data_IF_451984630071
#
_entry.id   IF_451984630071
#
_cell.length_a   1.000
_cell.length_b   1.000
_cell.length_c   1.000
_cell.angle_alpha   90.00
_cell.angle_beta   90.00
_cell.angle_gamma   90.00
#
_symmetry.space_group_name_H-M   'P 1'
#
loop_
_entity.id
_entity.type
_entity.pdbx_description
1 polymer ?
#
# COMPACT_ATOMS: atom_id res chain seq x y z
N UNK A 1 10.83 17.35 9.76
CA UNK A 1 9.59 16.87 9.99
C UNK A 1 9.73 16.30 11.29
N UNK A 2 8.56 16.57 12.21
CA UNK A 2 8.14 16.00 13.88
C UNK A 2 8.10 14.63 13.72
N UNK A 3 8.43 14.15 14.73
CA UNK A 3 7.75 12.41 15.59
C UNK A 3 6.68 12.28 15.11
N UNK A 4 5.77 13.25 15.75
CA UNK A 4 4.16 13.32 15.33
C UNK A 4 3.63 13.13 14.48
N UNK A 5 4.31 13.43 12.81
CA UNK A 5 3.20 13.34 12.24
C UNK A 5 2.70 11.71 11.63
N UNK A 6 3.31 10.63 11.44
CA UNK A 6 3.39 9.06 11.41
C UNK A 6 2.47 8.91 12.41
N UNK A 7 2.63 8.80 13.62
CA UNK A 7 1.83 8.96 14.67
C UNK A 7 0.60 9.32 14.78
N UNK A 8 0.62 10.56 14.47
CA UNK A 8 -0.84 11.05 14.09
C UNK A 8 -2.38 10.47 12.79
N UNK A 9 -1.29 9.95 11.73
CA UNK A 9 -1.84 9.42 10.74
C UNK A 9 -1.83 8.00 11.17
N UNK A 10 -1.19 7.19 11.84
CA UNK A 10 -1.77 5.94 12.32
C UNK A 10 -2.70 6.09 13.34
N UNK A 11 -2.96 7.25 14.22
CA UNK A 11 -4.07 7.40 15.03
C UNK A 11 -5.46 7.40 14.20
N UNK A 12 -5.23 8.53 13.29
CA UNK A 12 -5.97 8.65 11.95
C UNK A 12 -6.77 7.52 11.24
N UNK A 13 -5.94 6.89 10.97
CA UNK A 13 -6.45 5.43 10.53
C UNK A 13 -6.70 4.38 11.43
N UNK A 14 -6.64 4.02 12.62
CA UNK A 14 -7.45 3.37 13.50
C UNK A 14 -8.18 3.83 13.67
N UNK A 15 -8.92 5.29 14.32
CA UNK A 15 -10.76 6.08 13.70
C UNK A 15 -11.19 5.66 12.62
N UNK A 16 -10.32 5.69 11.16
CA UNK A 16 -10.98 5.86 10.24
C UNK A 16 -11.58 4.12 10.27
N UNK A 17 -10.93 2.79 10.47
CA UNK A 17 -10.86 1.77 10.07
C UNK A 17 -12.26 1.65 11.34
N UNK A 18 -12.25 2.17 12.62
CA UNK A 18 -13.08 1.77 13.54
C UNK A 18 -14.79 2.63 13.26
N UNK A 19 -14.51 3.40 12.58
CA UNK A 19 -15.63 3.97 12.18
C UNK A 19 -16.20 3.52 11.32
N UNK A 20 -15.67 2.98 10.16
CA UNK A 20 -16.28 2.08 9.30
C UNK A 20 -16.87 0.74 10.09
N UNK A 21 -16.15 -0.11 10.64
CA UNK A 21 -16.80 -1.00 11.55
C UNK A 21 -17.92 -0.60 12.07
N UNK A 22 -18.11 0.25 12.62
CA UNK A 22 -19.45 1.00 13.49
C UNK A 22 -20.42 1.44 12.21
N UNK A 23 -20.14 1.02 10.95
CA UNK A 23 -21.01 1.17 10.20
C UNK A 23 -21.35 2.47 9.41
N UNK A 24 -20.56 3.57 9.83
CA UNK A 24 -20.60 5.12 9.25
C UNK A 24 -19.54 4.74 8.08
N UNK A 25 -20.19 5.24 6.72
CA UNK A 25 -19.39 5.34 5.44
C UNK A 25 -18.20 6.45 5.79
N UNK A 26 -17.14 5.36 5.45
CA UNK A 26 -16.24 6.52 4.64
C UNK A 26 -16.28 7.55 3.75
N UNK A 27 -16.00 9.08 4.26
CA UNK A 27 -16.69 10.33 3.48
C UNK A 27 -15.66 9.94 2.29
N UNK A 28 -16.03 9.50 1.25
CA UNK A 28 -15.85 9.17 -0.19
C UNK A 28 -14.80 8.38 -0.46
N UNK A 29 -14.73 7.41 -1.09
CA UNK A 29 -14.45 6.59 -2.18
C UNK A 29 -14.83 7.27 -3.23
N UNK A 30 -14.24 8.36 -4.05
CA UNK A 30 -14.64 8.94 -5.13
C UNK A 30 -13.35 9.20 -6.36
N UNK A 31 -12.54 8.30 -6.74
CA UNK A 31 -11.99 8.56 -7.96
C UNK A 31 -11.07 7.11 -8.33
N UNK A 32 -12.82 6.70 -9.05
CA UNK A 32 -11.91 5.60 -10.33
C UNK A 32 -11.73 7.05 -11.48
N UNK A 33 -10.69 7.16 -11.44
CA UNK A 33 -9.88 8.33 -12.51
C UNK A 33 -10.36 7.46 -13.84
N UNK A 34 -10.81 8.51 -14.87
CA UNK A 34 -11.17 7.74 -15.92
C UNK A 34 -9.83 7.39 -16.65
N UNK A 35 -9.98 6.14 -17.41
CA UNK A 35 -8.90 5.13 -17.90
C UNK A 35 -8.40 5.94 -19.11
N UNK A 36 -7.95 6.92 -18.86
CA UNK A 36 -7.30 8.04 -20.04
C UNK A 36 -6.34 9.06 -19.55
N UNK A 37 -5.68 8.92 -18.35
CA UNK A 37 -4.54 10.09 -18.02
C UNK A 37 -3.53 9.25 -18.21
N UNK A 38 -2.28 9.48 -18.46
CA UNK A 38 -1.08 8.62 -18.25
C UNK A 38 -0.44 9.02 -16.76
N UNK A 39 -1.18 7.65 -15.95
CA UNK A 39 0.21 8.00 -14.92
C UNK A 39 1.43 7.05 -14.72
N UNK A 40 2.18 7.42 -15.51
CA UNK A 40 3.43 7.02 -15.58
C UNK A 40 4.41 7.57 -14.92
N UNK A 41 4.25 8.44 -13.63
CA UNK A 41 5.01 9.18 -13.13
C UNK A 41 5.35 9.07 -11.78
N UNK A 42 6.67 8.99 -10.46
CA UNK A 42 6.62 8.88 -9.31
C UNK A 42 5.71 10.09 -8.70
N UNK A 43 5.46 11.02 -9.75
CA UNK A 43 4.48 12.52 -8.67
C UNK A 43 2.83 11.84 -8.77
N UNK A 44 2.59 11.35 -9.66
CA UNK A 44 1.01 10.40 -9.69
C UNK A 44 1.04 9.61 -8.51
N UNK A 45 2.03 8.45 -8.73
CA UNK A 45 1.96 7.61 -7.02
C UNK A 45 2.03 8.68 -5.70
N UNK A 46 2.94 9.84 -5.65
CA UNK A 46 2.73 10.47 -4.52
C UNK A 46 1.26 10.92 -4.15
N UNK A 47 0.47 11.33 -5.52
CA UNK A 47 -0.20 12.13 -5.39
C UNK A 47 -1.91 11.25 -4.67
N UNK A 48 -1.33 10.30 -5.24
CA UNK A 48 -2.54 8.85 -5.30
C UNK A 48 -2.54 8.61 -3.71
N UNK A 49 -1.23 8.09 -2.93
CA UNK A 49 -0.76 8.26 -1.89
C UNK A 49 -1.53 9.34 -0.77
N UNK A 50 -1.15 10.51 -1.12
CA UNK A 50 -1.91 11.90 -0.29
C UNK A 50 -2.77 11.95 -0.63
N UNK A 51 -3.49 11.24 -1.33
CA UNK A 51 -5.22 11.55 -1.03
C UNK A 51 -5.70 10.14 -0.98
N UNK A 52 -5.30 8.95 -0.63
CA UNK A 52 -5.63 7.87 -0.08
C UNK A 52 -5.78 8.01 1.81
N UNK A 53 -4.27 8.54 1.61
CA UNK A 53 -3.58 8.50 3.38
C UNK A 53 -4.10 9.95 3.66
N UNK A 54 -4.85 10.69 3.25
CA UNK A 54 -5.40 11.99 3.19
C UNK A 54 -4.41 13.79 3.81
N UNK A 55 -3.10 12.78 3.32
CA UNK A 55 -1.93 13.63 3.73
C UNK A 55 -2.22 14.81 3.99
N UNK A 56 -1.48 15.73 4.10
CA UNK A 56 -1.35 17.30 4.04
C UNK A 56 -0.20 17.73 3.07
N UNK A 57 -0.32 18.32 2.31
CA UNK A 57 0.85 18.97 1.09
C UNK A 57 2.09 19.08 1.57
N UNK A 58 2.31 19.39 2.66
CA UNK A 58 3.69 19.75 3.45
C UNK A 58 4.41 18.09 3.89
N UNK A 59 4.01 17.07 3.57
CA UNK A 59 4.15 15.87 4.33
C UNK A 59 5.28 15.54 3.16
N UNK A 60 6.69 15.05 3.34
CA UNK A 60 7.13 14.84 2.65
C UNK A 60 7.39 13.17 1.66
N UNK A 61 7.08 12.99 0.83
CA UNK A 61 7.00 11.15 0.62
C UNK A 61 7.91 11.21 -0.40
N UNK A 62 8.99 10.67 -0.14
CA UNK A 62 10.26 9.89 -0.71
C UNK A 62 9.85 8.78 -1.70
N UNK A 63 10.17 8.54 -3.44
CA UNK A 63 9.58 7.82 -4.49
C UNK A 63 11.17 7.48 -4.74
N UNK A 64 11.40 5.91 -5.52
CA UNK A 64 11.78 5.53 -6.14
C UNK A 64 11.65 4.60 -6.91
N UNK A 65 11.96 4.08 -8.19
CA UNK A 65 11.36 3.27 -9.02
C UNK A 65 11.74 1.78 -8.56
N UNK A 66 10.71 0.95 -8.61
CA UNK A 66 11.22 -0.26 -8.06
C UNK A 66 10.65 -1.06 -9.14
N UNK A 67 11.84 -2.05 -9.47
CA UNK A 67 11.87 -2.71 -10.56
C UNK A 67 12.21 -4.45 -10.22
N UNK A 68 11.95 -4.60 -8.71
CA UNK A 68 12.27 -5.92 -8.03
C UNK A 68 10.62 -6.18 -7.82
N UNK A 69 9.44 -5.46 -8.06
CA UNK A 69 8.33 -5.78 -8.00
C UNK A 69 7.67 -5.76 -9.51
N UNK A 70 7.65 -7.20 -10.30
CA UNK A 70 6.73 -7.43 -11.78
C UNK A 70 5.29 -6.58 -11.18
N UNK A 71 4.30 -5.83 -11.98
CA UNK A 71 3.32 -5.78 -11.83
C UNK A 71 2.87 -6.96 -12.16
N UNK A 72 1.46 -7.29 -12.12
CA UNK A 72 1.07 -8.69 -12.50
C UNK A 72 1.10 -8.93 -14.45
N UNK A 73 0.90 -10.06 -14.85
CA UNK A 73 1.33 -10.35 -16.17
C UNK A 73 1.22 -9.43 -17.53
N UNK A 74 -0.07 -8.37 -17.03
CA UNK A 74 -0.80 -7.43 -18.13
C UNK A 74 -0.28 -5.98 -17.70
N UNK A 75 0.97 -5.63 -16.36
CA UNK A 75 0.47 -4.59 -16.31
C UNK A 75 1.50 -3.65 -16.95
N UNK A 76 0.87 -2.69 -17.71
CA UNK A 76 1.41 -1.83 -18.35
C UNK A 76 1.97 -0.68 -17.60
N UNK A 77 3.53 -0.79 -16.94
CA UNK A 77 3.84 0.61 -16.42
C UNK A 77 5.46 0.22 -15.70
N UNK A 78 5.49 1.46 -14.94
CA UNK A 78 6.93 1.48 -13.86
C UNK A 78 5.93 1.37 -12.29
N UNK A 79 6.64 0.64 -11.18
CA UNK A 79 6.02 0.29 -10.15
C UNK A 79 7.33 1.90 -9.39
N UNK A 80 6.46 2.43 -8.22
CA UNK A 80 6.89 3.09 -7.69
C UNK A 80 7.26 2.70 -5.75
N UNK A 81 8.43 2.86 -5.38
CA UNK A 81 8.33 2.62 -3.97
C UNK A 81 8.13 3.63 -3.40
N UNK A 82 7.25 4.15 -2.57
CA UNK A 82 6.72 5.29 -1.63
C UNK A 82 6.94 5.05 -0.27
N UNK A 83 8.05 6.18 0.58
CA UNK A 83 8.41 6.10 1.69
C UNK A 83 7.80 7.08 2.41
N UNK A 84 6.67 7.07 3.24
CA UNK A 84 6.57 7.94 4.65
C UNK A 84 7.72 8.21 5.41
N UNK A 85 8.62 9.14 6.20
CA UNK A 85 9.68 8.68 7.06
C UNK A 85 9.34 10.27 7.95
N UNK A 86 9.30 9.30 9.33
CA UNK A 86 9.49 9.98 10.40
C UNK A 86 10.37 9.87 11.33
N UNK A 87 11.78 10.64 11.79
CA UNK A 87 12.69 9.89 12.25
C UNK A 87 12.72 8.25 12.13
N UNK A 88 12.92 7.88 13.05
CA UNK A 88 13.31 6.07 12.92
C UNK A 88 12.28 5.46 12.69
N UNK A 89 11.17 5.74 12.36
CA UNK A 89 9.66 5.27 11.87
C UNK A 89 9.68 5.28 10.52
N UNK A 90 9.51 4.12 9.49
CA UNK A 90 8.89 4.48 8.12
C UNK A 90 8.04 3.66 7.94
N UNK A 91 7.64 3.99 6.93
CA UNK A 91 6.03 3.22 6.17
C UNK A 91 6.45 3.14 4.66
N UNK A 92 6.22 1.82 4.01
CA UNK A 92 6.63 1.69 2.85
C UNK A 92 5.16 1.44 1.76
N UNK A 93 5.25 1.90 0.65
CA UNK A 93 3.89 1.60 -0.46
C UNK A 93 4.38 1.08 -1.32
N UNK A 94 3.64 0.19 -2.19
CA UNK A 94 4.14 0.24 -3.64
C UNK A 94 2.83 0.78 -4.07
N UNK A 95 3.24 1.46 -5.31
CA UNK A 95 2.64 1.88 -6.39
C UNK A 95 2.54 0.99 -7.55
N UNK A 96 1.57 0.83 -8.09
CA UNK A 96 1.77 -0.40 -9.32
C UNK A 96 0.41 -0.71 -10.16
N UNK A 97 0.16 -0.59 -11.02
CA UNK A 97 -0.88 -1.26 -11.85
C UNK A 97 -1.68 -2.55 -11.79
N UNK A 98 -2.61 -2.41 -11.55
CA UNK A 98 -3.47 -3.41 -11.52
C UNK A 98 -3.71 -3.67 -12.91
N UNK A 99 -4.07 -5.59 -12.84
CA UNK A 99 -4.79 -5.87 -14.18
C UNK A 99 -5.87 -5.07 -14.82
N UNK A 100 -6.35 -4.00 -14.69
CA UNK A 100 -7.17 -3.29 -15.07
C UNK A 100 -6.97 -1.67 -15.58
N UNK A 101 -5.31 -1.99 -15.63
CA UNK A 101 -4.32 -0.70 -15.59
C UNK A 101 -5.01 0.39 -15.44
N UNK A 102 -5.46 0.16 -13.86
CA UNK A 102 -5.72 1.23 -12.53
C UNK A 102 -4.71 1.65 -11.69
N UNK A 103 -3.97 2.59 -11.16
CA UNK A 103 -3.25 3.04 -10.17
C UNK A 103 -3.51 2.10 -9.08
N UNK A 104 -2.89 1.19 -8.21
CA UNK A 104 -3.40 0.51 -6.97
C UNK A 104 -2.36 0.79 -5.92
N UNK A 105 -2.10 1.32 -4.86
CA UNK A 105 -1.35 0.99 -3.63
C UNK A 105 -1.53 -0.33 -2.64
N UNK A 106 -0.27 -0.51 -2.54
CA UNK A 106 0.20 -1.54 -1.89
C UNK A 106 0.62 -1.44 -0.27
N UNK A 107 0.33 -1.71 0.52
CA UNK A 107 1.14 -1.61 1.66
C UNK A 107 2.44 -2.13 1.49
N UNK A 108 3.39 -1.99 1.92
CA UNK A 108 4.85 -3.44 2.12
C UNK A 108 5.02 -3.06 3.18
N UNK A 109 5.11 -4.53 3.83
CA UNK A 109 4.99 -5.21 5.05
C UNK A 109 6.07 -6.65 4.91
N UNK A 110 6.47 -6.77 6.43
CA UNK A 110 7.33 -8.24 6.42
C UNK A 110 6.32 -9.54 6.14
N UNK A 111 6.86 -10.15 5.29
CA UNK A 111 6.48 -11.51 5.63
C UNK A 111 6.27 -12.29 6.49
N UNK A 112 4.99 -12.74 6.98
CA UNK A 112 5.32 -13.59 7.93
C UNK A 112 5.82 -15.05 8.23
N UNK A 113 6.03 -15.27 6.88
CA UNK A 113 7.16 -16.85 7.16
C UNK A 113 8.48 -16.66 6.62
N UNK A 114 9.15 -15.66 5.85
CA UNK A 114 10.45 -15.19 5.61
C UNK A 114 10.83 -13.99 5.95
N UNK A 115 9.84 -12.82 6.74
CA UNK A 115 10.33 -11.96 6.79
C UNK A 115 10.64 -10.75 5.55
N UNK A 116 10.67 -11.28 4.60
CA UNK A 116 10.41 -10.21 3.23
C UNK A 116 10.11 -8.83 3.22
N UNK A 117 10.14 -7.98 3.05
CA UNK A 117 9.60 -7.04 2.63
C UNK A 117 8.31 -7.11 1.07
N UNK A 118 7.38 -7.12 1.61
CA UNK A 118 6.40 -7.47 0.23
C UNK A 118 5.09 -6.64 0.56
N UNK A 119 4.94 -6.22 -1.08
CA UNK A 119 3.54 -6.02 -0.66
C UNK A 119 2.21 -6.63 -0.55
N UNK A 120 1.75 -6.73 1.22
CA UNK A 120 0.83 -7.35 2.06
C UNK A 120 -0.69 -7.17 1.42
N UNK A 121 -1.37 -5.71 1.20
CA UNK A 121 -2.37 -5.34 0.55
C UNK A 121 -2.87 -4.51 0.14
N UNK A 122 -3.88 -4.40 -0.27
CA UNK A 122 -4.44 -3.24 -1.32
C UNK A 122 -5.16 -2.37 -0.36
N UNK A 123 -4.64 -0.68 -0.42
CA UNK A 123 -5.51 -0.02 0.12
C UNK A 123 -6.05 1.19 -0.81
N UNK A 124 -7.53 1.76 -0.84
CA UNK A 124 -7.92 2.41 -1.57
C UNK A 124 -8.42 3.88 -0.14
N UNK A 125 -8.37 3.17 0.78
CA UNK A 125 -8.71 4.25 1.70
C UNK A 125 -7.45 4.46 3.10
N UNK A 126 -7.81 5.69 4.19
CA UNK A 126 -7.75 5.41 5.34
C UNK A 126 -7.86 4.34 6.40
N UNK A 127 -9.17 3.77 6.07
CA UNK A 127 -9.73 3.21 6.42
C UNK A 127 -9.15 1.51 6.40
N UNK A 128 -8.59 1.66 5.45
CA UNK A 128 -8.03 0.23 4.85
C UNK A 128 -6.71 0.34 5.30
N UNK A 129 -5.93 1.28 5.80
CA UNK A 129 -4.61 1.35 6.36
C UNK A 129 -4.76 1.02 7.31
N UNK A 130 -5.70 1.66 8.37
CA UNK A 130 -6.22 1.56 10.19
C UNK A 130 -6.53 -0.24 10.13
N UNK A 131 -7.04 -0.79 9.00
CA UNK A 131 -7.33 -2.15 9.08
C UNK A 131 -6.25 -3.51 8.92
N UNK A 132 -5.37 -2.55 8.39
CA UNK A 132 -4.29 -3.14 8.25
C UNK A 132 -2.71 -2.85 9.94
N UNK A 133 -3.31 -1.80 9.97
CA UNK A 133 -2.46 -1.51 11.06
C UNK A 133 -2.67 -2.35 12.61
N UNK A 134 -4.02 -2.29 12.64
CA UNK A 134 -4.44 -2.92 13.78
C UNK A 134 -4.22 -4.48 13.55
N UNK A 135 -4.58 -5.37 12.12
CA UNK A 135 -4.61 -6.90 11.93
C UNK A 135 -3.35 -7.56 11.32
N UNK A 136 -2.00 -6.08 11.39
CA UNK A 136 -1.27 -6.35 10.77
C UNK A 136 -1.05 -7.15 9.44
N UNK A 137 -0.12 -8.05 9.08
CA UNK A 137 0.23 -8.74 7.51
C UNK A 137 -1.28 -9.81 7.46
N UNK A 138 -1.60 -10.14 8.56
CA UNK A 138 -3.22 -10.99 8.39
C UNK A 138 -4.26 -11.02 7.65
N UNK A 139 -4.30 -9.36 6.42
CA UNK A 139 -4.65 -9.02 5.89
C UNK A 139 -4.26 -9.59 4.62
N UNK A 140 -4.66 -10.88 4.23
CA UNK A 140 -4.01 -11.34 2.59
C UNK A 140 -5.49 -10.69 1.57
N UNK A 141 -4.64 -10.12 0.21
CA UNK A 141 -3.38 -10.06 -0.43
C UNK A 141 -3.05 -9.17 -1.35
N UNK A 142 -2.35 -8.28 -1.96
CA UNK A 142 -2.06 -7.28 -2.80
C UNK A 142 -1.94 -8.73 -3.93
N UNK A 143 -2.58 -8.45 -5.01
CA UNK A 143 -2.35 -9.57 -6.29
C UNK A 143 -0.73 -8.99 -6.78
N UNK A 144 -0.27 -8.30 -5.99
CA UNK A 144 1.37 -7.69 -6.22
C UNK A 144 2.28 -8.74 -4.94
N UNK A 145 1.86 -9.54 -4.03
CA UNK A 145 2.20 -10.07 -3.05
C UNK A 145 3.17 -11.26 -3.54
N UNK A 146 2.50 -11.56 -4.93
CA UNK A 146 3.45 -12.66 -5.39
C UNK A 146 4.09 -13.02 -6.13
N UNK A 147 4.85 -12.05 -6.87
CA UNK A 147 5.31 -11.61 -8.11
C UNK A 147 6.69 -11.15 -7.59
N UNK A 148 7.10 -10.29 -6.97
CA UNK A 148 8.60 -10.23 -6.36
C UNK A 148 9.91 -11.62 -6.52
N UNK A 149 10.77 -11.47 -7.18
CA UNK A 149 11.78 -12.41 -6.99
C UNK A 149 11.98 -12.14 -5.48
N UNK A 150 12.39 -11.06 -5.04
CA UNK A 150 12.93 -11.48 -3.40
C UNK A 150 12.26 -11.91 -2.40
N UNK A 151 10.79 -12.53 -3.32
CA UNK A 151 9.77 -13.22 -2.22
C UNK A 151 10.13 -14.91 -2.83
N UNK A 152 10.00 -15.35 -3.78
CA UNK A 152 10.02 -16.05 -4.71
C UNK A 152 11.20 -17.31 -4.56
N UNK A 153 12.42 -16.62 -4.28
CA UNK A 153 13.62 -17.23 -4.11
C UNK A 153 13.79 -17.89 -2.29
N UNK A 154 12.84 -17.51 -1.58
CA UNK A 154 13.52 -17.86 -0.19
C UNK A 154 11.91 -18.05 1.02
N UNK A 155 11.14 -18.03 0.20
CA UNK A 155 9.97 -17.95 0.82
C UNK A 155 9.45 -19.89 0.98
N UNK A 156 9.56 -20.36 2.53
CA UNK A 156 8.97 -21.84 2.22
C UNK A 156 7.36 -22.19 1.34
N UNK A 157 6.60 -21.05 1.25
CA UNK A 157 5.40 -20.90 0.66
C UNK A 157 4.88 -19.68 -0.16
N UNK A 158 5.69 -19.76 -1.51
CA UNK A 158 5.87 -17.98 -2.07
C UNK A 158 4.40 -17.64 -2.82
N UNK A 159 3.46 -18.98 -2.71
CA UNK A 159 1.99 -18.55 -3.17
C UNK A 159 0.89 -18.75 -2.65
N UNK A 160 1.16 -19.18 -1.02
CA UNK A 160 -0.27 -19.44 -0.52
C UNK A 160 -0.36 -18.39 0.06
N UNK A 161 -1.58 -17.89 0.00
CA UNK A 161 -2.40 -16.37 0.95
C UNK A 161 -1.67 -16.34 2.84
N UNK A 162 -1.57 -15.80 2.96
CA UNK A 162 -0.96 -15.66 4.43
C UNK A 162 -1.89 -15.88 5.14
N UNK A 163 -3.29 -15.99 4.61
CA UNK A 163 -4.56 -16.80 5.33
C UNK A 163 -5.14 -17.87 5.11
N UNK A 164 -4.53 -18.77 4.86
CA UNK A 164 -4.66 -20.27 4.24
C UNK A 164 -4.49 -20.99 6.14
N UNK A 165 -5.58 -21.17 7.01
CA UNK A 165 -5.58 -22.05 8.02
C UNK A 165 -4.79 -23.53 7.59
N UNK A 166 -3.70 -23.75 8.34
CA UNK A 166 -3.12 -25.25 8.46
C UNK A 166 -4.54 -26.35 8.62
#
# INVERSE_FOLDING_TARGET
MSARSLTRLDQAALRAAQRLENGHPDCATAGTTPPTASFATAESARHMLRRTLRLKPWVAIASRSDEAHPLADNATGRAFRLRLSNGAAAREFLAAYDGNQRLALSIIGACPQCGAQVPTVYIKSLADYGNWLRLGPSLGESAHFRTSPAHQDGCPIPHQPLNTPT
#
